data_IF_773443010220
#
_entry.id   IF_773443010220
#
_cell.length_a   1.000
_cell.length_b   1.000
_cell.length_c   1.000
_cell.angle_alpha   90.00
_cell.angle_beta   90.00
_cell.angle_gamma   90.00
#
_symmetry.space_group_name_H-M   'P 1'
#
loop_
_entity.id
_entity.type
_entity.pdbx_description
1 polymer ?
#
# COMPACT_ATOMS: atom_id res chain seq x y z
N UNK A 1 -6.45 -2.21 10.12
CA UNK A 1 -5.64 -2.08 8.55
C UNK A 1 -4.41 -1.75 8.82
N UNK A 2 -3.75 -0.79 9.34
CA UNK A 2 -2.21 -0.60 9.44
C UNK A 2 -1.31 -1.65 10.39
N UNK A 3 -2.35 -1.99 11.27
CA UNK A 3 -0.88 -2.76 12.16
C UNK A 3 -1.15 -4.32 11.64
N UNK A 4 -1.99 -5.14 10.68
CA UNK A 4 -1.97 -5.94 10.17
C UNK A 4 -1.20 -5.57 8.98
N UNK A 5 -1.22 -5.13 8.45
CA UNK A 5 0.20 -4.34 7.20
C UNK A 5 1.60 -4.38 7.67
N UNK A 6 2.00 -3.71 9.09
CA UNK A 6 2.88 -3.55 9.60
C UNK A 6 3.70 -4.70 10.09
N UNK A 7 2.66 -5.81 10.64
CA UNK A 7 3.07 -7.18 11.17
C UNK A 7 3.54 -7.86 9.73
N UNK A 8 2.30 -7.85 9.23
CA UNK A 8 2.95 -8.74 7.58
C UNK A 8 4.70 -7.84 6.83
N UNK A 9 4.78 -6.66 7.00
CA UNK A 9 6.17 -6.36 7.07
C UNK A 9 6.91 -6.57 7.84
N UNK A 10 7.28 -6.38 9.30
CA UNK A 10 8.00 -6.85 10.35
C UNK A 10 8.31 -8.38 9.97
N UNK A 11 7.43 -9.77 9.56
CA UNK A 11 7.34 -10.57 9.30
C UNK A 11 8.63 -11.26 8.32
N UNK A 12 8.26 -10.11 6.97
CA UNK A 12 8.31 -10.30 6.15
C UNK A 12 10.26 -10.20 5.50
N UNK A 13 10.38 -8.75 6.46
CA UNK A 13 11.94 -7.71 5.89
C UNK A 13 12.38 -7.71 7.59
N UNK A 14 11.69 -8.36 8.84
CA UNK A 14 12.75 -8.45 10.00
C UNK A 14 12.32 -7.13 10.74
N UNK A 15 12.03 -6.16 9.91
CA UNK A 15 11.68 -4.61 10.64
C UNK A 15 11.13 -3.72 9.38
N UNK A 16 11.59 -2.45 10.00
CA UNK A 16 10.98 -1.07 9.25
C UNK A 16 12.23 -0.09 8.83
N UNK A 17 12.90 -0.12 10.30
CA UNK A 17 14.10 1.19 9.93
C UNK A 17 14.81 0.46 8.47
N UNK A 18 14.75 2.29 7.74
CA UNK A 18 15.26 2.03 6.63
C UNK A 18 15.03 1.50 5.36
N UNK A 19 13.76 0.72 5.56
CA UNK A 19 12.80 0.42 4.60
C UNK A 19 12.24 1.37 3.70
N UNK A 20 11.88 1.21 2.43
CA UNK A 20 11.61 2.35 1.35
C UNK A 20 9.79 1.59 1.07
N UNK A 21 8.73 1.97 1.71
CA UNK A 21 7.59 1.62 1.23
C UNK A 21 6.75 2.55 0.12
N UNK A 22 6.69 1.93 -0.74
CA UNK A 22 5.78 2.92 -1.79
C UNK A 22 4.20 2.63 -1.33
N UNK A 23 3.86 3.68 -1.30
CA UNK A 23 1.91 3.39 -1.25
C UNK A 23 1.25 4.12 -2.32
N UNK A 24 0.76 3.13 -3.03
CA UNK A 24 0.05 3.57 -4.79
C UNK A 24 -1.28 3.78 -4.53
N UNK A 25 -1.80 4.93 -5.16
CA UNK A 25 -3.40 4.74 -5.50
C UNK A 25 -3.85 6.15 -4.95
N UNK A 26 -4.92 6.39 -4.72
CA UNK A 26 -5.99 7.09 -4.34
C UNK A 26 -5.68 7.29 -2.56
N UNK A 27 -4.16 8.14 -2.57
CA UNK A 27 -4.08 8.20 -1.17
C UNK A 27 -5.22 9.74 -0.60
N UNK A 28 -5.94 10.18 -1.31
CA UNK A 28 -6.74 11.00 -0.61
C UNK A 28 -7.84 10.79 0.47
N UNK A 29 -8.47 9.88 -0.68
CA UNK A 29 -9.89 9.28 0.01
C UNK A 29 -9.20 7.58 0.77
N UNK A 30 -8.16 7.28 0.98
CA UNK A 30 -7.79 6.49 1.72
C UNK A 30 -7.39 6.07 3.39
N UNK A 31 -8.02 5.68 3.77
CA UNK A 31 -8.10 5.84 5.51
C UNK A 31 -6.88 4.84 5.77
N UNK A 32 -6.37 3.62 4.83
CA UNK A 32 -5.55 2.86 5.35
C UNK A 32 -4.09 3.47 4.60
N UNK A 33 -4.68 4.52 3.70
CA UNK A 33 -3.10 5.08 3.41
C UNK A 33 -2.42 5.83 4.49
N UNK A 34 -3.51 6.77 4.76
CA UNK A 34 -2.79 7.75 5.84
C UNK A 34 -2.70 6.54 7.38
N UNK A 35 -2.95 6.04 7.72
CA UNK A 35 -3.00 4.99 8.69
C UNK A 35 -1.90 4.35 8.90
N UNK A 36 -1.05 3.81 7.86
CA UNK A 36 0.23 3.84 7.32
C UNK A 36 1.14 4.36 7.06
N UNK A 37 1.14 5.42 6.66
CA UNK A 37 1.77 6.77 6.63
C UNK A 37 2.14 7.23 8.33
N UNK A 38 1.45 7.26 8.95
CA UNK A 38 1.58 7.26 10.00
C UNK A 38 2.46 6.04 10.81
N UNK A 39 2.02 5.14 11.02
CA UNK A 39 2.35 4.15 11.43
C UNK A 39 3.82 3.69 11.29
N UNK A 40 4.15 3.31 10.07
CA UNK A 40 5.94 3.14 9.33
C UNK A 40 6.23 4.60 9.35
N UNK A 41 6.18 5.66 9.21
CA UNK A 41 6.92 6.83 9.56
C UNK A 41 7.35 6.66 10.95
N UNK A 42 6.08 6.44 11.78
CA UNK A 42 6.75 6.42 13.28
C UNK A 42 7.89 5.61 13.47
N UNK A 43 7.79 4.03 13.04
CA UNK A 43 8.35 3.21 12.89
C UNK A 43 9.79 3.15 12.01
N UNK A 44 10.22 4.29 11.65
CA UNK A 44 11.42 4.86 10.90
C UNK A 44 11.11 4.34 9.14
N UNK A 45 10.32 3.77 9.16
CA UNK A 45 9.99 3.61 6.99
C UNK A 45 10.49 5.01 6.93
N UNK A 46 10.93 4.97 5.26
CA UNK A 46 10.96 5.83 4.43
C UNK A 46 9.69 5.49 3.42
N UNK A 47 8.37 6.33 3.48
CA UNK A 47 7.37 6.29 3.01
C UNK A 47 7.48 7.12 2.13
N UNK A 48 7.10 7.24 1.18
CA UNK A 48 6.92 7.28 -0.50
C UNK A 48 5.49 7.20 -0.87
N UNK A 49 4.59 8.23 -1.79
CA UNK A 49 3.55 8.17 -2.28
C UNK A 49 3.38 8.32 -3.48
N UNK A 50 2.82 7.49 -4.36
CA UNK A 50 2.38 7.88 -5.53
C UNK A 50 0.69 7.91 -6.21
N UNK A 51 0.13 8.80 -7.22
CA UNK A 51 -1.15 8.63 -7.77
C UNK A 51 -1.20 9.89 -8.70
N UNK A 52 -2.39 9.53 -9.39
CA UNK A 52 -2.80 11.00 -10.16
C UNK A 52 -2.64 12.34 -9.35
N UNK A 53 -2.41 13.29 -9.94
CA UNK A 53 -2.14 14.46 -8.82
C UNK A 53 -3.71 15.08 -7.61
N UNK A 54 -4.69 14.54 -8.80
CA UNK A 54 -6.15 14.85 -7.84
C UNK A 54 -6.78 14.14 -6.69
N UNK A 55 -5.72 12.95 -6.39
CA UNK A 55 -5.24 11.72 -5.66
C UNK A 55 -4.76 12.11 -4.72
N UNK A 56 -3.31 12.90 -4.45
CA UNK A 56 -2.19 13.24 -3.44
C UNK A 56 -3.21 14.50 -3.27
N UNK A 57 -3.19 14.63 -1.63
CA UNK A 57 -3.48 15.38 -0.62
C UNK A 57 -2.41 16.39 -0.75
N UNK A 58 -3.03 18.17 -0.80
CA UNK A 58 -1.92 19.17 -1.10
C UNK A 58 -0.72 18.98 0.69
N UNK A 59 -1.48 18.70 1.97
CA UNK A 59 -1.02 18.84 2.48
C UNK A 59 -0.24 17.45 3.27
N UNK A 60 -0.52 16.33 2.59
CA UNK A 60 0.39 15.32 2.42
C UNK A 60 2.16 14.89 2.95
N UNK A 61 2.39 16.19 2.25
CA UNK A 61 3.99 16.65 2.22
C UNK A 61 4.28 16.84 3.70
N UNK A 62 3.67 17.34 4.69
CA UNK A 62 3.84 18.27 6.03
C UNK A 62 3.55 16.55 7.31
N UNK A 63 3.61 15.26 6.29
CA UNK A 63 3.51 14.88 6.94
C UNK A 63 5.05 13.84 6.71
N UNK A 64 6.02 14.57 6.20
CA UNK A 64 7.21 14.15 5.88
C UNK A 64 7.41 13.07 5.33
N UNK A 65 6.61 12.65 4.66
CA UNK A 65 6.75 11.67 2.90
C UNK A 65 6.55 12.38 1.49
N UNK A 66 7.46 11.82 0.61
CA UNK A 66 7.43 12.36 -0.77
C UNK A 66 6.47 11.89 -1.35
N UNK A 67 6.10 12.64 -2.30
CA UNK A 67 5.02 12.55 -3.56
C UNK A 67 5.64 12.24 -4.81
N UNK A 68 4.61 11.21 -5.53
CA UNK A 68 5.27 11.18 -6.75
C UNK A 68 3.53 11.35 -7.90
N UNK A 69 4.16 12.06 -8.89
CA UNK A 69 2.90 11.39 -10.10
C UNK A 69 3.33 10.38 -11.20
N UNK A 70 3.92 9.73 -10.72
CA UNK A 70 4.66 8.56 -11.80
C UNK A 70 4.83 7.23 -10.69
N UNK A 71 4.30 6.37 -11.53
CA UNK A 71 4.76 4.83 -10.21
C UNK A 71 5.86 4.67 -10.26
N UNK A 72 6.45 4.93 -11.09
CA UNK A 72 7.70 4.07 -11.44
C UNK A 72 9.16 4.96 -10.70
N UNK A 73 8.71 6.17 -10.78
CA UNK A 73 9.40 6.84 -9.18
C UNK A 73 9.22 6.74 -8.34
N UNK A 74 7.89 6.23 -7.76
CA UNK A 74 7.74 5.77 -6.45
C UNK A 74 8.62 4.40 -5.72
N UNK A 75 8.21 3.28 -6.97
CA UNK A 75 8.54 2.32 -6.65
C UNK A 75 10.04 1.49 -7.13
N UNK A 76 10.74 2.43 -7.46
CA UNK A 76 12.24 1.70 -7.62
C UNK A 76 13.09 2.54 -6.36
N UNK A 77 13.65 0.94 -6.42
CA UNK A 77 14.06 1.09 -5.42
C UNK A 77 13.54 0.30 -4.01
N UNK A 78 11.80 0.31 -4.17
CA UNK A 78 10.92 0.29 -2.74
C UNK A 78 11.56 -1.42 -2.28
N UNK A 79 11.91 -1.41 -0.83
CA UNK A 79 11.73 -2.47 -0.46
C UNK A 79 9.91 -3.80 -0.57
N UNK A 80 8.78 -2.62 -0.33
CA UNK A 80 7.44 -2.74 -0.48
C UNK A 80 6.54 -1.67 -0.95
N UNK A 81 5.86 -2.54 -2.00
CA UNK A 81 4.88 -1.73 -3.27
C UNK A 81 3.87 -1.86 -2.39
N UNK A 82 2.88 -1.24 -1.63
CA UNK A 82 1.65 -1.03 -1.39
C UNK A 82 0.34 -0.38 -2.33
N UNK A 83 -0.41 -1.40 -3.50
CA UNK A 83 -1.24 -1.03 -4.04
C UNK A 83 -2.54 -0.74 -3.31
N UNK A 84 -3.55 0.78 -3.60
CA UNK A 84 -4.94 0.49 -2.90
C UNK A 84 -5.48 0.60 -3.89
N UNK A 85 -6.54 0.15 -3.46
CA UNK A 85 -8.31 -0.08 -4.06
C UNK A 85 -8.57 1.41 -4.33
N UNK A 86 -8.77 1.56 -6.08
CA UNK A 86 -9.74 2.14 -6.73
C UNK A 86 -10.81 1.92 -6.34
N UNK A 87 -11.53 3.13 -5.45
CA UNK A 87 -12.97 3.06 -5.26
C UNK A 87 -13.83 3.84 -5.99
N UNK A 88 -14.28 3.19 -6.92
CA UNK A 88 -15.10 3.69 -7.85
C UNK A 88 -16.65 4.19 -7.17
N UNK A 89 -17.22 3.15 -6.46
CA UNK A 89 -18.23 3.18 -6.21
C UNK A 89 -18.32 4.54 -5.24
N UNK A 90 -17.39 5.28 -4.81
CA UNK A 90 -17.17 6.73 -3.96
C UNK A 90 -17.01 7.74 -4.65
N UNK A 91 -16.94 7.60 -5.81
CA UNK A 91 -16.31 8.33 -6.57
C UNK A 91 -17.57 9.30 -7.42
N UNK A 92 -17.92 10.56 -5.99
CA UNK A 92 -18.83 11.39 -7.36
C UNK A 92 -18.49 12.34 -8.24
N UNK A 93 -17.35 12.20 -8.44
CA UNK A 93 -16.16 13.35 -9.21
C UNK A 93 -15.57 13.07 -9.84
N UNK A 94 -14.90 12.86 -11.39
CA UNK A 94 -14.43 12.56 -12.06
C UNK A 94 -13.15 12.92 -11.53
N UNK A 95 -12.16 12.06 -10.75
CA UNK A 95 -11.22 12.45 -10.40
C UNK A 95 -9.75 11.87 -11.63
N UNK A 96 -10.32 11.06 -12.41
CA UNK A 96 -9.47 10.86 -13.43
C UNK A 96 -10.07 10.48 -14.19
N UNK A 97 -9.39 10.64 -16.10
CA UNK A 97 -9.93 10.84 -17.06
C UNK A 97 -11.39 9.39 -17.51
N UNK A 98 -10.45 7.99 -16.89
CA UNK A 98 -10.80 6.75 -16.94
C UNK A 98 -10.20 6.05 -16.36
N UNK A 99 -10.93 4.81 -16.19
CA UNK A 99 -10.10 3.40 -15.84
C UNK A 99 -8.63 2.99 -16.88
N UNK A 100 -9.03 2.96 -17.95
CA UNK A 100 -8.16 2.56 -18.79
C UNK A 100 -7.02 3.46 -18.78
N UNK A 101 -6.67 4.83 -18.48
CA UNK A 101 -5.74 5.29 -18.28
C UNK A 101 -5.52 5.51 -17.50
N UNK A 102 -5.99 5.34 -16.35
CA UNK A 102 -5.57 4.94 -14.67
C UNK A 102 -4.56 4.20 -14.65
N UNK A 103 -5.13 2.38 -15.24
CA UNK A 103 -4.05 1.46 -15.08
C UNK A 103 -3.30 2.04 -16.46
N UNK A 104 -3.43 2.42 -17.29
CA UNK A 104 -2.09 2.80 -18.01
C UNK A 104 -0.71 2.98 -17.56
N UNK A 105 -1.13 4.01 -16.59
CA UNK A 105 -0.05 5.08 -15.73
C UNK A 105 0.63 4.16 -14.36
N UNK A 106 -0.99 3.56 -13.47
CA UNK A 106 -0.64 3.00 -12.30
C UNK A 106 -0.81 1.72 -11.96
N UNK A 107 -0.86 1.15 -12.90
CA UNK A 107 -1.31 -0.58 -12.57
C UNK A 107 -0.16 -0.84 -12.47
N UNK A 108 0.26 -1.78 -11.40
CA UNK A 108 1.67 -2.46 -11.01
C UNK A 108 1.22 -4.34 -11.76
N UNK A 109 2.29 -4.38 -12.70
CA UNK A 109 2.44 -5.06 -13.54
C UNK A 109 4.14 -5.94 -13.64
N UNK A 110 4.25 -6.82 -14.03
CA UNK A 110 5.74 -7.56 -14.41
C UNK A 110 7.10 -6.66 -15.15
N UNK A 111 6.08 -5.83 -15.68
CA UNK A 111 7.39 -4.71 -16.53
C UNK A 111 7.92 -3.94 -15.49
N UNK A 112 7.01 -3.07 -15.09
CA UNK A 112 7.24 -2.22 -13.38
C UNK A 112 7.77 -2.65 -12.49
N UNK A 113 7.47 -3.79 -11.75
CA UNK A 113 7.81 -4.14 -10.29
C UNK A 113 8.89 -4.37 -10.49
N UNK A 114 10.08 -4.73 -11.55
CA UNK A 114 11.59 -4.59 -11.86
C UNK A 114 12.25 -3.59 -11.54
N UNK A 115 11.71 -2.33 -11.35
CA UNK A 115 12.01 -1.26 -10.71
C UNK A 115 12.31 -1.19 -8.59
N UNK A 116 11.37 -2.01 -8.24
CA UNK A 116 11.75 -2.42 -6.81
C UNK A 116 12.56 -3.29 -6.85
N UNK A 117 13.39 -3.62 -5.05
CA UNK A 117 13.91 -4.13 -5.06
C UNK A 117 13.84 -6.05 -5.55
N UNK A 118 14.89 -6.56 -5.72
CA UNK A 118 14.73 -7.75 -6.33
C UNK A 118 13.54 -8.97 -4.72
N UNK A 119 13.88 -8.74 -3.59
CA UNK A 119 13.37 -8.92 -2.70
C UNK A 119 11.93 -8.42 -2.19
N UNK A 120 11.91 -7.28 -2.97
CA UNK A 120 10.24 -6.44 -2.71
C UNK A 120 9.18 -7.16 -2.63
N UNK A 121 8.45 -6.91 -1.42
CA UNK A 121 6.90 -7.55 -1.49
C UNK A 121 5.75 -6.68 -2.04
N UNK A 122 4.46 -7.32 -2.64
CA UNK A 122 3.55 -6.54 -2.81
C UNK A 122 2.59 -6.37 -2.17
N UNK A 123 2.07 -5.82 -1.31
CA UNK A 123 1.13 -6.03 -0.64
C UNK A 123 -0.42 -5.02 -1.18
N UNK A 124 -1.50 -5.45 -0.55
CA UNK A 124 -2.71 -4.65 -0.79
C UNK A 124 -3.70 -4.81 0.11
N UNK A 125 -4.55 -3.72 0.06
CA UNK A 125 -5.49 -4.12 1.40
C UNK A 125 -6.67 -4.84 1.28
N UNK A 126 -6.80 -5.25 -0.31
CA UNK A 126 -8.48 -5.88 -0.43
C UNK A 126 -9.59 -4.95 -0.33
N UNK A 127 -10.58 -5.17 -1.38
CA UNK A 127 -10.25 -6.21 -1.95
C UNK A 127 -9.45 -5.80 -3.88
N UNK A 128 -9.30 -6.78 -4.26
CA UNK A 128 -8.38 -6.29 -5.66
C UNK A 128 -9.29 -6.04 -6.90
N UNK A 129 -9.21 -4.75 -7.47
CA UNK A 129 -9.70 -4.53 -8.97
C UNK A 129 -8.56 -4.98 -9.98
N UNK A 130 -8.16 -6.63 -10.22
CA UNK A 130 -7.60 -7.14 -10.99
C UNK A 130 -7.38 -6.52 -12.82
N UNK A 131 -6.06 -5.64 -13.19
CA UNK A 131 -5.86 -4.69 -14.20
C UNK A 131 -6.19 -3.64 -14.26
N UNK A 132 -6.20 -3.59 -13.04
CA UNK A 132 -6.75 -1.46 -12.59
C UNK A 132 -5.77 -1.34 -11.71
N UNK A 133 -5.50 -1.56 -11.02
CA UNK A 133 -4.15 -1.24 -10.05
C UNK A 133 -3.30 -1.95 -9.47
N UNK A 134 -3.47 -3.52 -9.92
CA UNK A 134 -2.51 -4.41 -10.07
C UNK A 134 -2.56 -5.38 -11.07
N UNK A 135 -2.13 -6.18 -11.96
CA UNK A 135 -2.18 -7.36 -12.92
C UNK A 135 -2.23 -8.59 -12.57
N UNK A 136 -3.16 -9.53 -12.90
CA UNK A 136 -3.06 -10.64 -12.55
C UNK A 136 -2.20 -11.32 -12.06
N UNK A 137 -1.07 -11.55 -12.90
CA UNK A 137 0.23 -12.28 -12.59
C UNK A 137 1.08 -11.45 -11.51
N UNK A 138 1.03 -10.07 -11.39
CA UNK A 138 1.52 -9.58 -9.85
C UNK A 138 1.19 -10.24 -8.47
N UNK A 139 -0.28 -9.92 -8.68
CA UNK A 139 -1.39 -10.69 -7.62
C UNK A 139 -1.12 -11.68 -7.48
N UNK A 140 -1.14 -12.67 -8.41
CA UNK A 140 -1.51 -14.31 -8.03
C UNK A 140 0.71 -14.35 -7.67
N UNK A 141 1.73 -13.69 -8.27
CA UNK A 141 2.84 -14.24 -7.68
C UNK A 141 3.25 -14.82 -6.37
N UNK A 142 3.01 -15.80 -5.85
CA UNK A 142 3.46 -15.80 -4.74
C UNK A 142 4.73 -15.69 -4.04
N UNK A 143 5.95 -15.55 -4.90
CA UNK A 143 7.40 -15.18 -4.88
C UNK A 143 7.47 -13.76 -4.22
N UNK A 144 6.22 -12.26 -4.75
CA UNK A 144 6.24 -11.41 -4.05
C UNK A 144 5.19 -11.11 -3.55
N UNK A 145 4.16 -11.43 -3.51
CA UNK A 145 2.40 -11.15 -3.30
C UNK A 145 2.37 -11.49 -2.29
N UNK A 146 2.13 -10.55 -0.87
CA UNK A 146 1.88 -10.87 -0.03
C UNK A 146 0.53 -10.80 1.22
N UNK A 147 -0.32 -11.05 -0.47
CA UNK A 147 -2.12 -10.15 -0.07
C UNK A 147 -2.95 -11.12 0.69
N UNK A 148 -2.36 -12.55 0.70
CA UNK A 148 -2.96 -13.57 1.08
C UNK A 148 -2.85 -13.64 2.84
N UNK A 149 -0.92 -13.45 2.79
CA UNK A 149 -0.99 -13.68 3.99
C UNK A 149 -1.06 -12.17 4.89
N UNK A 150 -1.67 -10.72 4.69
CA UNK A 150 -2.00 -9.67 5.06
C UNK A 150 -3.55 -10.09 5.45
N UNK A 151 -4.03 -11.01 4.73
CA UNK A 151 -5.65 -11.77 5.17
C UNK A 151 -5.51 -12.22 6.29
N UNK A 152 -4.55 -13.41 6.46
CA UNK A 152 -4.41 -14.14 7.42
C UNK A 152 -4.15 -13.68 8.51
N UNK A 153 -3.21 -12.78 8.51
CA UNK A 153 -2.51 -11.48 9.47
C UNK A 153 -3.86 -11.21 10.42
N UNK A 154 -5.06 -10.72 9.68
CA UNK A 154 -6.45 -9.94 9.99
C UNK A 154 -6.87 -10.41 11.11
N UNK A 155 -7.18 -12.15 10.97
CA UNK A 155 -7.76 -12.47 12.07
C UNK A 155 -6.65 -12.34 13.71
N UNK A 156 -5.89 -12.49 13.41
CA UNK A 156 -4.83 -12.74 14.81
C UNK A 156 -4.53 -11.22 15.21
N UNK A 157 -4.59 -10.26 14.51
CA UNK A 157 -4.59 -8.66 15.17
C UNK A 157 -5.36 -8.11 15.87
N UNK A 158 -6.83 -8.81 14.71
CA UNK A 158 -8.07 -8.34 15.72
C UNK A 158 -8.56 -9.05 16.93
N UNK A 159 -8.49 -10.57 16.89
CA UNK A 159 -7.78 -10.60 18.25
C UNK A 159 -7.03 -10.09 19.14
N UNK A 160 -6.28 -10.38 19.00
CA UNK A 160 -5.30 -9.48 19.67
C UNK A 160 -5.46 -8.04 20.40
N UNK A 161 -6.34 -7.16 19.74
CA UNK A 161 -6.54 -6.31 19.85
C UNK A 161 -7.69 -6.11 20.67
N UNK A 162 -8.71 -7.13 20.25
CA UNK A 162 -9.95 -7.16 21.32
C UNK A 162 -9.56 -7.65 22.41
N UNK A 163 -8.65 -9.02 22.58
CA UNK A 163 -7.97 -9.37 23.98
C UNK A 163 -7.57 -8.28 24.77
N UNK A 164 -6.40 -7.36 24.64
CA UNK A 164 -5.23 -6.03 25.04
C UNK A 164 -7.24 -5.00 25.26
N UNK A 165 -8.04 -5.00 24.63
CA UNK A 165 -8.90 -3.93 24.84
C UNK A 165 -10.13 -4.30 25.74
N UNK A 166 -10.21 -5.67 26.25
CA UNK A 166 -11.22 -5.91 27.08
C UNK A 166 -10.62 -6.39 28.76
N UNK A 167 -9.59 -6.29 28.36
CA UNK A 167 -8.72 -6.50 29.93
C UNK A 167 -8.43 -7.61 30.22
N UNK A 168 -8.12 -8.16 28.95
CA UNK A 168 -7.51 -10.06 29.20
C UNK A 168 -5.75 -9.77 29.54
N UNK A 169 -5.72 -8.95 30.79
CA UNK A 169 -4.20 -9.53 31.71
C UNK A 169 -4.90 -9.53 32.94
N UNK A 170 -5.69 -10.27 33.29
CA UNK A 170 -5.85 -10.96 34.68
C UNK A 170 -5.38 -12.61 34.72
#
# INVERSE_FOLDING_TARGET
>A
QALLDMMTIKEKKGGFAGLKVAIVGDIAHSRVARSNIYGLTKMGAEVVLAGPATMLPRDVQQMGVKTYTHLEEAISGADVVMMLRIQLERQKQNIFPSLREYSRHYCLSSRNIKLAKKDAIVMHPGPINRGVEISPDIADDLSRSVILDQVNKGVAVRMALLYLLSGGNE
#
